data_IF_006857198614
#
_entry.id   IF_006857198614
#
_cell.length_a   1.000
_cell.length_b   1.000
_cell.length_c   1.000
_cell.angle_alpha   90.00
_cell.angle_beta   90.00
_cell.angle_gamma   90.00
#
_symmetry.space_group_name_H-M   'P 1'
#
loop_
_entity.id
_entity.type
_entity.pdbx_description
1 polymer ?
#
# COMPACT_ATOMS: atom_id res chain seq x y z
N UNK A 1 -9.25 5.68 6.47
CA UNK A 1 -9.28 4.71 6.13
C UNK A 1 -8.77 3.38 7.35
N UNK A 2 -9.00 3.56 7.90
CA UNK A 2 -7.99 2.66 9.23
C UNK A 2 -8.71 0.75 8.97
N UNK A 3 -9.62 0.40 7.97
CA UNK A 3 -9.98 -1.03 7.77
C UNK A 3 -8.75 -1.25 6.94
N UNK A 4 -8.90 -0.62 6.02
CA UNK A 4 -8.20 -1.36 4.50
C UNK A 4 -6.71 -1.28 4.95
N UNK A 5 -6.30 -0.17 5.94
CA UNK A 5 -4.87 -0.26 6.34
C UNK A 5 -4.90 -2.01 6.83
N UNK A 6 -5.21 -1.69 7.90
CA UNK A 6 -5.38 -3.39 8.73
C UNK A 6 -5.29 -4.33 7.92
N UNK A 7 -5.94 -4.56 6.46
CA UNK A 7 -6.01 -5.66 5.47
C UNK A 7 -4.88 -5.79 4.88
N UNK A 8 -3.93 -4.57 4.59
CA UNK A 8 -2.73 -4.72 3.99
C UNK A 8 -1.64 -5.35 5.40
N UNK A 9 -1.88 -4.64 6.29
CA UNK A 9 -0.82 -5.68 7.02
C UNK A 9 -1.31 -6.89 7.62
N UNK A 10 -2.34 -7.67 7.44
CA UNK A 10 -2.62 -9.10 7.41
C UNK A 10 -2.25 -9.76 6.39
N UNK A 11 -2.58 -9.00 4.70
CA UNK A 11 -2.02 -9.81 3.81
C UNK A 11 -0.57 -10.29 3.76
N UNK A 12 -0.10 -8.91 4.51
CA UNK A 12 1.70 -9.28 4.27
C UNK A 12 2.24 -9.38 5.67
N UNK A 13 1.43 -9.81 6.62
CA UNK A 13 1.61 -11.05 7.50
C UNK A 13 1.78 -12.09 7.24
N UNK A 14 0.24 -12.76 6.54
CA UNK A 14 0.18 -13.78 5.67
C UNK A 14 0.82 -14.48 4.88
N UNK A 15 1.88 -13.30 4.33
CA UNK A 15 2.81 -13.66 3.19
C UNK A 15 1.91 -14.09 1.91
N UNK A 16 0.99 -13.21 1.96
CA UNK A 16 -0.57 -13.28 1.09
C UNK A 16 0.06 -12.29 -0.09
N UNK A 17 0.91 -12.20 -0.77
CA UNK A 17 1.33 -11.43 -2.06
C UNK A 17 0.19 -10.60 -3.15
N UNK A 18 -0.04 -11.79 -3.36
CA UNK A 18 -1.31 -11.12 -4.84
C UNK A 18 -2.43 -10.27 -3.81
N UNK A 19 -2.65 -10.79 -2.66
CA UNK A 19 -3.89 -9.84 -1.96
C UNK A 19 -3.23 -8.46 -1.47
N UNK A 20 -1.80 -8.76 -1.23
CA UNK A 20 -0.82 -7.06 -0.87
C UNK A 20 -1.02 -6.55 -2.32
N UNK A 21 -0.45 -7.52 -3.65
CA UNK A 21 -0.50 -6.70 -4.62
C UNK A 21 -1.69 -5.73 -5.17
N UNK A 22 -2.87 -6.46 -5.16
CA UNK A 22 -4.02 -5.86 -5.71
C UNK A 22 -4.69 -5.10 -4.54
N UNK A 23 -4.18 -4.69 -3.41
CA UNK A 23 -4.42 -3.55 -2.01
C UNK A 23 -3.52 -2.69 -3.08
N UNK A 24 -2.21 -2.47 -3.17
CA UNK A 24 -1.41 -1.80 -3.38
C UNK A 24 -1.89 -1.13 -4.84
N UNK A 25 -2.54 -1.84 -5.78
CA UNK A 25 -3.33 -1.45 -6.85
C UNK A 25 -4.47 -0.50 -7.14
N UNK A 26 -5.19 -0.90 -6.11
CA UNK A 26 -6.50 -0.11 -5.51
C UNK A 26 -5.99 1.46 -4.69
N UNK A 27 -4.88 1.10 -3.81
CA UNK A 27 -4.37 2.69 -3.67
C UNK A 27 -4.07 3.78 -4.74
N UNK A 28 -3.44 2.59 -5.33
CA UNK A 28 -2.62 3.63 -6.60
C UNK A 28 -3.49 3.97 -7.48
N UNK A 29 -4.11 3.25 -8.00
CA UNK A 29 -6.01 3.99 -8.94
C UNK A 29 -6.95 4.67 -8.14
N UNK A 30 -7.45 4.57 -7.06
CA UNK A 30 -8.43 5.33 -5.72
C UNK A 30 -7.38 6.51 -5.42
N UNK A 31 -6.20 6.74 -5.33
CA UNK A 31 -5.87 8.08 -4.25
C UNK A 31 -5.57 9.47 -5.53
N UNK A 32 -4.95 8.66 -6.88
CA UNK A 32 -5.31 9.40 -7.58
C UNK A 32 -6.18 10.67 -8.12
N UNK A 33 -7.31 9.76 -7.97
CA UNK A 33 -8.63 10.51 -8.25
C UNK A 33 -9.37 11.50 -7.36
N UNK A 34 -8.63 11.17 -6.12
CA UNK A 34 -9.54 12.16 -4.68
C UNK A 34 -8.34 13.35 -4.26
N UNK A 35 -7.33 13.08 -5.40
CA UNK A 35 -6.36 14.25 -5.33
C UNK A 35 -5.10 13.67 -4.15
N UNK A 36 -4.65 12.99 -3.66
CA UNK A 36 -4.28 11.94 -2.62
C UNK A 36 -3.01 11.91 -3.92
N UNK A 37 -2.49 12.30 -4.47
CA UNK A 37 -1.30 12.28 -5.54
C UNK A 37 0.21 11.30 -5.13
N UNK A 38 0.74 11.86 -3.48
CA UNK A 38 1.60 11.45 -2.93
C UNK A 38 1.56 9.56 -2.86
N UNK A 39 0.09 9.90 -1.77
CA UNK A 39 -0.48 8.16 -1.53
C UNK A 39 -0.49 6.83 -3.22
N UNK A 40 -0.79 7.82 -4.00
CA UNK A 40 -0.82 7.33 -5.10
C UNK A 40 0.18 6.85 -5.57
N UNK A 41 1.37 7.91 -6.04
CA UNK A 41 2.77 7.38 -6.43
C UNK A 41 3.54 6.55 -5.69
N UNK A 42 3.54 6.42 -3.85
CA UNK A 42 3.75 5.73 -2.94
C UNK A 42 3.14 4.05 -3.20
N UNK A 43 2.16 3.76 -3.34
CA UNK A 43 1.49 2.57 -3.40
C UNK A 43 1.89 1.93 -4.75
N UNK A 44 1.54 2.82 -5.93
CA UNK A 44 2.39 2.24 -7.20
C UNK A 44 4.13 1.76 -7.03
N UNK A 45 4.94 2.18 -6.02
CA UNK A 45 6.20 1.82 -5.66
C UNK A 45 5.68 0.19 -5.24
N UNK A 46 4.93 0.43 -4.03
CA UNK A 46 4.72 -1.07 -3.78
C UNK A 46 3.91 -2.30 -4.30
N UNK A 47 3.14 -1.52 -5.46
CA UNK A 47 3.12 -2.24 -6.22
C UNK A 47 3.77 -3.38 -7.08
N UNK A 48 4.84 -2.27 -7.70
CA UNK A 48 5.92 -2.75 -8.19
C UNK A 48 7.22 -3.23 -7.22
N UNK A 49 7.06 -3.28 -6.32
CA UNK A 49 8.06 -3.85 -5.37
C UNK A 49 7.82 -5.44 -4.59
N UNK A 50 6.23 -5.32 -4.83
CA UNK A 50 5.68 -6.41 -4.96
C UNK A 50 5.94 -7.49 -6.58
N UNK A 51 5.31 -6.88 -7.29
CA UNK A 51 5.71 -7.56 -8.83
C UNK A 51 7.06 -8.04 -8.87
N UNK A 52 7.77 -7.27 -8.66
CA UNK A 52 9.21 -7.79 -9.12
C UNK A 52 9.74 -8.52 -8.41
N UNK A 53 9.39 -9.14 -7.42
CA UNK A 53 9.50 -10.23 -6.17
C UNK A 53 10.81 -9.41 -5.29
N UNK A 54 10.48 -8.26 -4.89
CA UNK A 54 11.71 -7.93 -4.19
C UNK A 54 12.04 -8.33 -2.50
N UNK A 55 13.09 -8.62 -2.05
CA UNK A 55 13.19 -8.85 -0.72
C UNK A 55 11.84 -8.36 0.23
N UNK A 56 11.27 -9.01 1.07
CA UNK A 56 10.12 -8.95 2.11
C UNK A 56 11.02 -7.67 2.85
N UNK A 57 11.65 -7.42 3.35
CA UNK A 57 12.22 -6.05 4.06
C UNK A 57 12.14 -4.84 2.65
N UNK A 58 11.73 -4.64 1.61
CA UNK A 58 11.77 -3.76 0.55
C UNK A 58 10.34 -3.46 0.47
N UNK A 59 9.53 -4.79 0.36
CA UNK A 59 7.72 -5.34 0.82
C UNK A 59 7.35 -4.17 1.93
N UNK A 60 8.26 -4.55 3.28
CA UNK A 60 7.63 -3.93 4.39
C UNK A 60 7.92 -2.45 4.44
N UNK A 61 9.17 -2.39 4.27
CA UNK A 61 9.30 -0.83 3.97
C UNK A 61 8.29 0.14 3.22
N UNK A 62 8.28 -0.44 2.04
CA UNK A 62 7.08 0.13 1.17
C UNK A 62 5.65 0.43 1.01
N UNK A 63 5.23 -0.43 2.22
CA UNK A 63 3.91 -1.14 3.12
C UNK A 63 3.79 0.04 4.15
N UNK A 64 4.64 0.21 4.89
CA UNK A 64 4.65 1.58 6.16
C UNK A 64 4.79 2.37 5.22
N UNK A 65 5.26 3.00 4.69
CA UNK A 65 5.24 4.47 3.99
C UNK A 65 3.69 4.16 3.40
N UNK A 66 2.68 3.83 2.56
CA UNK A 66 1.93 3.31 2.21
C UNK A 66 0.99 3.79 3.52
N UNK A 67 1.01 3.05 4.24
CA UNK A 67 0.02 2.64 5.29
C UNK A 67 -0.10 3.79 6.23
N UNK A 68 1.19 4.81 6.46
CA UNK A 68 1.27 6.38 6.93
C UNK A 68 0.29 7.15 6.35
N UNK A 69 0.47 7.53 5.51
CA UNK A 69 0.35 8.77 4.65
C UNK A 69 -1.66 8.52 4.66
N UNK A 70 -1.64 7.11 4.95
CA UNK A 70 -3.42 6.30 4.56
C UNK A 70 -4.08 7.14 6.03
N UNK A 71 -3.26 6.72 6.91
CA UNK A 71 -3.21 7.20 8.39
C UNK A 71 -3.32 8.89 8.43
N UNK A 72 -2.16 9.90 7.94
CA UNK A 72 -2.39 10.88 7.74
C UNK A 72 -3.53 11.52 7.59
N UNK A 73 -3.78 11.22 5.95
CA UNK A 73 -5.10 11.33 4.98
C UNK A 73 -6.69 11.05 5.82
N UNK A 74 -6.40 10.42 6.93
CA UNK A 74 -7.27 10.21 7.32
C UNK A 74 -7.98 10.62 8.34
N UNK A 75 -6.85 11.68 9.69
CA UNK A 75 -6.75 12.13 10.28
C UNK A 75 -7.17 13.90 10.48
N UNK A 76 -7.20 14.35 9.16
CA UNK A 76 -7.94 15.43 8.35
C UNK A 76 -9.65 15.40 8.40
#
# INVERSE_FOLDING_TARGET
MPHRVRLANEAFMRGDRLRLQFWAHQMHGGAGGYGFLEISKKAAVLENTISTNQPLENVFQALLVVTNLCERASAN
#
